data_IF_429765446737
#
_entry.id   IF_429765446737
#
_cell.length_a   1.000
_cell.length_b   1.000
_cell.length_c   1.000
_cell.angle_alpha   90.00
_cell.angle_beta   90.00
_cell.angle_gamma   90.00
#
_symmetry.space_group_name_H-M   'P 1'
#
loop_
_entity.id
_entity.type
_entity.pdbx_description
1 polymer ?
#
# COMPACT_ATOMS: atom_id res chain seq x y z
N UNK A 1 -10.71 -8.03 11.78
CA UNK A 1 -10.80 -7.05 11.69
C UNK A 1 -10.36 -6.60 9.84
N UNK A 2 -10.57 -5.89 8.64
CA UNK A 2 -9.49 -5.79 7.48
C UNK A 2 -8.22 -4.86 8.41
N UNK A 3 -6.70 -5.40 7.99
CA UNK A 3 -5.51 -4.55 8.60
C UNK A 3 -5.53 -3.46 7.65
N UNK A 4 -5.21 -2.55 8.41
CA UNK A 4 -5.16 -0.80 8.20
C UNK A 4 -4.15 -0.88 8.07
N UNK A 5 -3.25 -0.87 6.50
CA UNK A 5 -1.80 -0.35 6.73
C UNK A 5 -1.76 1.22 6.01
N UNK A 6 -0.21 1.50 6.03
CA UNK A 6 0.31 3.02 5.85
C UNK A 6 1.05 2.62 4.66
N UNK A 7 1.43 3.19 3.48
CA UNK A 7 2.84 2.81 2.57
C UNK A 7 2.95 4.36 2.97
N UNK A 8 4.29 4.69 3.40
CA UNK A 8 4.86 6.14 3.51
C UNK A 8 6.10 6.16 2.77
N UNK A 9 6.32 7.15 1.57
CA UNK A 9 7.31 6.97 0.72
C UNK A 9 7.43 8.71 0.17
N UNK A 10 8.49 8.70 -0.27
CA UNK A 10 8.73 9.80 -1.21
C UNK A 10 8.50 10.23 -2.50
N UNK A 11 7.82 8.98 -3.49
CA UNK A 11 7.98 8.40 -4.14
C UNK A 11 6.37 7.79 -4.89
N UNK A 12 5.82 8.49 -5.71
CA UNK A 12 3.69 8.10 -5.52
C UNK A 12 3.98 6.58 -6.10
N UNK A 13 3.18 5.96 -5.43
CA UNK A 13 2.91 4.51 -5.57
C UNK A 13 2.01 4.46 -7.17
N UNK A 14 2.23 3.93 -8.20
CA UNK A 14 1.87 3.98 -9.54
C UNK A 14 1.25 2.50 -9.72
N UNK A 15 0.48 2.39 -10.92
CA UNK A 15 0.58 1.12 -11.74
C UNK A 15 1.81 -0.09 -12.48
N UNK A 16 2.95 0.98 -12.30
CA UNK A 16 4.19 0.47 -12.60
C UNK A 16 4.76 -0.15 -10.84
N UNK A 17 4.52 0.12 -10.25
CA UNK A 17 5.06 -0.63 -8.95
C UNK A 17 4.60 -1.46 -8.52
N UNK A 18 3.01 -1.89 -8.64
CA UNK A 18 2.20 -2.79 -8.22
C UNK A 18 3.01 -3.78 -9.39
N UNK A 19 3.61 -3.70 -10.46
CA UNK A 19 3.50 -4.61 -11.65
C UNK A 19 5.49 -5.20 -10.96
N UNK A 20 5.44 -4.45 -10.38
CA UNK A 20 7.14 -4.59 -9.99
C UNK A 20 7.22 -5.58 -8.54
N UNK A 21 5.85 -4.50 -8.07
CA UNK A 21 5.67 -5.60 -7.03
C UNK A 21 5.54 -7.50 -7.01
N UNK A 22 4.54 -6.95 -7.98
CA UNK A 22 4.48 -8.93 -8.44
C UNK A 22 5.42 -9.91 -9.25
N UNK A 23 6.13 -9.09 -10.12
CA UNK A 23 7.49 -9.83 -10.20
C UNK A 23 8.41 -9.65 -9.42
N UNK A 24 8.92 -9.15 -8.32
CA UNK A 24 9.33 -9.57 -7.25
C UNK A 24 9.59 -10.56 -6.70
N UNK A 25 7.97 -10.97 -6.72
CA UNK A 25 6.90 -12.31 -5.71
C UNK A 25 7.16 -12.97 -6.57
N UNK A 26 7.48 -12.72 -7.75
CA UNK A 26 6.94 -14.43 -8.67
C UNK A 26 5.71 -14.61 -9.05
N UNK A 27 4.86 -13.31 -8.81
CA UNK A 27 3.10 -13.31 -8.99
C UNK A 27 2.78 -12.68 -10.43
N UNK A 28 1.63 -13.20 -10.05
CA UNK A 28 1.01 -12.80 -11.47
C UNK A 28 -0.64 -12.10 -10.71
N UNK A 29 -1.44 -11.47 -11.80
CA UNK A 29 -2.65 -11.23 -11.49
C UNK A 29 -2.96 -9.49 -11.80
N UNK A 30 -4.00 -9.03 -11.34
CA UNK A 30 -4.92 -7.73 -12.07
C UNK A 30 -4.58 -6.82 -11.31
N UNK A 31 -4.43 -5.48 -11.65
CA UNK A 31 -5.03 -3.87 -11.19
C UNK A 31 -6.42 -3.35 -11.09
N UNK A 32 -7.30 -2.72 -10.81
CA UNK A 32 -8.16 -2.22 -11.41
C UNK A 32 -8.48 -0.91 -10.70
N UNK A 33 -8.43 -0.07 -11.26
CA UNK A 33 -8.63 1.42 -10.81
C UNK A 33 -9.92 2.19 -10.85
N UNK A 34 -10.11 2.21 -9.83
CA UNK A 34 -11.23 3.01 -9.26
C UNK A 34 -11.69 4.32 -9.16
N UNK A 35 -12.79 4.80 -9.79
CA UNK A 35 -13.14 6.34 -9.12
C UNK A 35 -12.18 7.31 -9.51
N UNK A 36 -11.62 7.31 -11.09
CA UNK A 36 -10.70 7.75 -11.50
C UNK A 36 -8.88 7.91 -11.11
N UNK A 37 -9.13 7.19 -10.42
CA UNK A 37 -7.34 6.67 -9.80
C UNK A 37 -7.57 6.60 -8.14
N UNK A 38 -8.75 7.51 -7.79
CA UNK A 38 -8.91 7.39 -6.43
C UNK A 38 -8.25 6.01 -5.40
N UNK A 39 -8.47 5.24 -5.92
CA UNK A 39 -7.80 4.17 -5.28
C UNK A 39 -8.00 2.68 -6.98
N UNK A 40 -6.95 2.18 -6.55
CA UNK A 40 -6.62 0.74 -7.04
C UNK A 40 -7.03 -0.43 -6.18
N UNK A 41 -7.68 -1.54 -6.45
CA UNK A 41 -8.08 -2.64 -5.98
C UNK A 41 -6.80 -4.12 -6.85
N UNK A 42 -6.10 -4.75 -6.09
CA UNK A 42 -5.45 -5.76 -6.67
C UNK A 42 -5.51 -6.99 -6.11
N UNK A 43 -5.36 -7.66 -7.53
CA UNK A 43 -6.27 -9.50 -7.02
C UNK A 43 -5.09 -10.17 -7.85
N UNK A 44 -4.52 -11.68 -7.20
CA UNK A 44 -4.19 -12.04 -7.70
C UNK A 44 -4.19 -13.14 -8.56
N UNK A 45 -3.94 -13.94 -9.54
CA UNK A 45 -3.59 -14.72 -10.79
C UNK A 45 -5.30 -15.82 -11.09
N UNK A 46 -6.02 -15.75 -9.07
CA UNK A 46 -7.06 -16.59 -9.60
C UNK A 46 -8.07 -15.27 -9.40
N UNK A 47 -7.94 -14.12 -9.59
CA UNK A 47 -9.41 -13.15 -9.42
C UNK A 47 -9.37 -12.44 -8.10
N UNK A 48 -8.93 -13.36 -6.89
CA UNK A 48 -8.70 -13.10 -5.55
C UNK A 48 -8.17 -11.90 -5.26
N UNK A 49 -9.42 -11.05 -4.44
CA UNK A 49 -8.54 -9.58 -3.86
C UNK A 49 -7.49 -9.51 -2.86
N UNK A 50 -6.52 -8.88 -3.21
CA UNK A 50 -5.22 -9.24 -1.89
C UNK A 50 -5.10 -7.92 -1.54
N UNK A 51 -5.17 -6.57 -2.05
CA UNK A 51 -5.55 -5.22 -1.17
C UNK A 51 -6.10 -4.69 -1.59
N UNK A 52 -6.06 -3.43 -1.24
CA UNK A 52 -6.83 -2.06 -1.92
C UNK A 52 -5.52 -0.78 -1.43
N UNK A 53 -5.24 0.11 -2.31
CA UNK A 53 -4.18 0.96 -2.30
C UNK A 53 -5.24 2.24 -2.55
N UNK A 54 -5.07 3.40 -1.77
CA UNK A 54 -5.44 4.77 -1.90
C UNK A 54 -4.36 5.48 -2.96
N UNK A 55 -4.86 6.48 -3.25
CA UNK A 55 -3.97 7.50 -3.77
C UNK A 55 -3.18 8.32 -3.11
N UNK A 56 -1.95 8.24 -3.41
CA UNK A 56 -0.81 8.73 -2.25
C UNK A 56 -1.26 10.26 -1.81
N UNK A 57 -1.34 10.70 -0.81
CA UNK A 57 -1.60 11.97 -0.53
C UNK A 57 0.06 12.83 0.27
N UNK A 58 -0.12 14.02 0.03
CA UNK A 58 0.82 14.59 0.64
C UNK A 58 0.62 15.01 2.05
N UNK A 59 1.51 14.92 2.85
CA UNK A 59 1.54 14.84 4.62
C UNK A 59 1.94 16.63 4.73
N UNK A 60 1.20 17.13 5.19
CA UNK A 60 1.12 18.58 5.51
C UNK A 60 1.41 18.86 6.73
N UNK A 61 0.89 18.21 7.75
CA UNK A 61 1.26 17.92 9.30
C UNK A 61 1.98 16.63 9.54
N UNK A 62 3.38 16.29 9.81
CA UNK A 62 4.21 15.63 9.73
C UNK A 62 3.83 14.90 11.02
N UNK A 63 3.37 15.91 12.15
CA UNK A 63 2.93 15.57 13.55
C UNK A 63 1.90 14.48 13.25
N UNK A 64 0.66 15.44 13.35
CA UNK A 64 -0.68 14.63 12.96
C UNK A 64 -0.32 12.96 12.47
N UNK A 65 0.36 13.30 11.03
CA UNK A 65 0.19 12.23 10.39
C UNK A 65 1.20 11.10 11.27
N UNK A 66 2.17 11.05 11.84
CA UNK A 66 2.82 10.00 13.47
C UNK A 66 2.27 9.93 14.49
N UNK A 67 1.24 10.85 14.36
CA UNK A 67 0.12 10.47 15.57
C UNK A 67 -0.69 9.63 15.15
N UNK A 68 -0.78 8.97 13.51
CA UNK A 68 -2.10 8.28 13.57
C UNK A 68 -1.43 6.85 13.49
N UNK A 69 -0.10 6.66 13.47
CA UNK A 69 0.72 5.51 13.01
C UNK A 69 1.45 5.01 14.60
N UNK A 70 1.64 3.39 14.29
CA UNK A 70 2.58 2.50 15.01
C UNK A 70 3.28 2.90 14.68
N UNK A 71 4.37 3.09 15.76
CA UNK A 71 6.20 3.07 15.32
C UNK A 71 6.34 4.15 14.19
N UNK A 72 5.88 5.47 14.52
CA UNK A 72 6.05 6.45 13.32
C UNK A 72 7.86 6.59 12.91
N UNK A 73 8.03 6.42 11.49
CA UNK A 73 9.26 6.61 10.77
C UNK A 73 9.52 8.46 11.05
N UNK A 74 11.28 8.96 11.36
CA UNK A 74 11.45 10.05 11.03
C UNK A 74 11.20 11.42 10.31
N UNK A 75 10.91 10.72 8.59
CA UNK A 75 10.32 11.92 7.69
C UNK A 75 9.55 11.27 6.58
N UNK A 76 9.05 11.61 6.17
CA UNK A 76 8.29 10.94 5.06
C UNK A 76 7.06 11.74 4.11
N UNK A 77 7.16 12.11 3.08
CA UNK A 77 6.40 13.08 1.97
C UNK A 77 5.30 13.22 1.37
N UNK A 78 4.87 11.35 1.65
CA UNK A 78 3.61 10.72 1.29
C UNK A 78 2.90 9.92 2.14
N UNK A 79 1.32 9.48 1.81
CA UNK A 79 0.51 9.29 2.48
C UNK A 79 -0.26 8.20 1.39
N UNK A 80 -0.50 6.96 1.36
CA UNK A 80 -0.62 5.95 0.99
C UNK A 80 -1.70 5.01 1.83
N UNK A 81 -3.00 5.41 1.85
CA UNK A 81 -3.81 3.88 2.73
C UNK A 81 -4.00 2.57 2.25
N UNK A 82 -3.39 1.39 2.70
CA UNK A 82 -3.86 0.58 2.33
C UNK A 82 -4.77 -0.53 3.15
N UNK A 83 -5.85 -1.24 2.53
CA UNK A 83 -6.59 -2.29 2.84
C UNK A 83 -6.52 -3.44 2.63
N UNK A 84 -6.01 -4.58 3.18
CA UNK A 84 -6.20 -5.95 3.25
C UNK A 84 -7.30 -6.31 3.74
N UNK A 85 -8.03 -7.64 2.70
CA UNK A 85 -8.86 -8.35 3.39
C UNK A 85 -8.42 -9.25 4.46
N UNK A 86 -9.37 -9.60 5.44
CA UNK A 86 -9.04 -10.51 7.01
C UNK A 86 -8.77 -11.94 6.36
N UNK A 87 -9.26 -12.27 4.94
CA UNK A 87 -9.18 -13.38 4.19
C UNK A 87 -7.70 -13.87 4.19
N UNK A 88 -6.86 -12.64 3.64
CA UNK A 88 -5.80 -12.51 2.34
C UNK A 88 -4.38 -11.83 3.63
N UNK A 89 -4.99 -11.82 4.87
CA UNK A 89 -3.86 -10.96 5.57
C UNK A 89 -2.37 -11.04 5.44
N UNK A 90 -1.61 -12.05 5.06
CA UNK A 90 -0.63 -12.22 4.95
C UNK A 90 -0.19 -12.04 3.67
N UNK A 91 -0.58 -12.65 2.59
CA UNK A 91 -0.37 -12.52 1.20
C UNK A 91 -0.59 -11.09 0.88
N UNK A 92 -1.28 -10.09 1.44
CA UNK A 92 -2.07 -8.76 1.26
C UNK A 92 -0.59 -8.12 2.28
N UNK A 93 0.22 -8.49 3.29
CA UNK A 93 0.84 -7.87 3.58
C UNK A 93 2.22 -7.80 3.19
N UNK A 94 2.41 -9.24 2.61
CA UNK A 94 3.88 -9.10 1.87
C UNK A 94 3.84 -8.50 0.29
N UNK A 95 2.57 -8.49 -0.46
CA UNK A 95 2.56 -7.13 -0.97
C UNK A 95 2.54 -6.42 -0.84
N UNK A 96 1.96 -5.46 0.18
CA UNK A 96 2.14 -3.95 0.23
C UNK A 96 3.29 -3.98 0.90
N UNK A 97 4.55 -4.31 1.59
CA UNK A 97 5.99 -4.70 1.64
C UNK A 97 6.75 -4.53 0.68
N UNK A 98 6.44 -5.35 -0.45
CA UNK A 98 7.01 -5.74 -1.42
C UNK A 98 6.70 -4.13 -2.45
N UNK A 99 5.46 -3.47 -2.54
CA UNK A 99 5.27 -2.36 -2.81
C UNK A 99 6.07 -1.13 -2.47
N UNK A 100 6.04 -1.11 -1.04
CA UNK A 100 7.16 -0.27 -0.33
C UNK A 100 8.43 -0.44 -0.66
N UNK A 101 9.07 -1.75 -0.71
CA UNK A 101 10.44 -1.92 -1.49
C UNK A 101 10.81 -1.50 -2.82
N UNK A 102 9.74 -1.41 -3.45
CA UNK A 102 10.03 -0.85 -4.76
C UNK A 102 9.86 0.79 -4.85
N UNK A 103 9.53 1.64 -4.05
CA UNK A 103 9.59 2.92 -3.95
C UNK A 103 10.17 3.47 -2.71
N UNK A 104 10.98 2.96 -1.55
CA UNK A 104 12.30 3.36 -0.77
C UNK A 104 11.54 3.45 0.35
N UNK A 105 9.82 2.92 0.28
CA UNK A 105 9.25 3.50 1.10
C UNK A 105 9.01 2.26 2.31
N UNK A 106 7.86 2.70 3.61
CA UNK A 106 8.00 1.64 4.84
C UNK A 106 6.55 1.48 4.71
N UNK A 107 6.23 0.50 5.08
CA UNK A 107 4.72 0.08 5.85
C UNK A 107 4.52 0.46 7.26
N UNK A 108 3.98 0.62 7.67
CA UNK A 108 3.04 0.70 9.08
C UNK A 108 1.54 0.61 9.62
N UNK A 109 1.58 0.30 10.56
CA UNK A 109 -0.14 -0.22 10.62
C UNK A 109 -0.55 1.08 11.64
N UNK A 110 -2.15 1.70 11.19
CA UNK A 110 -2.80 2.65 11.83
C UNK A 110 -3.35 2.15 13.47
N UNK A 111 -2.77 3.88 14.43
CA UNK A 111 -3.86 3.17 15.62
C UNK A 111 -4.68 3.05 15.29
#
# INVERSE_FOLDING_TARGET
MATELVLLSEVPVTAEVHHRAYARLGMTGEMFEWLDGQFATLHDESGRHVLTVHAPMVIHDAREAAAALVDPPEAFGLWSEIMVPFDNTEKGRTVAEAMAVEVGGLIRERV
#
